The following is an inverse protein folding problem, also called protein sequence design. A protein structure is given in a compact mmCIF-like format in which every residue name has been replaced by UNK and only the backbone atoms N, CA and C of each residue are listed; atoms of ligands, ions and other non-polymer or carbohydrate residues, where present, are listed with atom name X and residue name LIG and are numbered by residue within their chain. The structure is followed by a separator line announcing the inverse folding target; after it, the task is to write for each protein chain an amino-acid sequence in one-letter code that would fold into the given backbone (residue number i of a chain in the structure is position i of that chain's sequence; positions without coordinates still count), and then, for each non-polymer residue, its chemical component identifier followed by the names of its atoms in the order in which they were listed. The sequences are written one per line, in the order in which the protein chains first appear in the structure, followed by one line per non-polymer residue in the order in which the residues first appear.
data_IF_418450172218
#
_entry.id   IF_418450172218
#
_cell.length_a   1.000
_cell.length_b   1.000
_cell.length_c   1.000
_cell.angle_alpha   90.00
_cell.angle_beta   90.00
_cell.angle_gamma   90.00
#
_symmetry.space_group_name_H-M   'P 1'
#
loop_
_entity.id
_entity.type
_entity.pdbx_description
1 polymer ?
#
# COMPACT_ATOMS: atom_id res chain seq x y z
N UNK A 1 8.42 -2.99 12.09
CA UNK A 1 7.12 -2.28 11.52
C UNK A 1 6.90 -1.11 10.74
N UNK A 2 6.70 -0.76 9.75
CA UNK A 2 6.65 0.55 8.94
C UNK A 2 5.41 1.35 10.39
N UNK A 3 5.91 1.82 11.29
CA UNK A 3 4.06 2.96 11.85
C UNK A 3 2.99 2.06 11.65
N UNK A 4 2.45 0.89 11.05
CA UNK A 4 1.46 0.82 11.17
C UNK A 4 0.82 0.24 12.26
N UNK A 5 -0.37 0.46 12.25
CA UNK A 5 -1.32 -0.04 13.65
C UNK A 5 -2.73 -1.32 13.11
N UNK A 6 -2.97 -2.29 14.28
CA UNK A 6 -4.70 -2.72 13.40
C UNK A 6 -5.71 -2.06 13.47
N UNK A 7 -6.46 -2.22 12.23
CA UNK A 7 -7.39 -0.98 11.26
C UNK A 7 -6.67 0.02 10.74
N UNK A 8 -5.54 0.43 10.26
CA UNK A 8 -5.86 1.42 9.25
C UNK A 8 -5.65 0.67 8.14
N UNK A 9 -5.74 1.75 7.08
CA UNK A 9 -5.49 1.50 5.58
C UNK A 9 -4.29 1.20 5.06
N UNK A 10 -4.50 0.05 4.06
CA UNK A 10 -2.97 -0.19 3.14
C UNK A 10 -3.35 -0.13 1.89
N UNK A 11 -2.79 0.74 1.19
CA UNK A 11 -3.38 0.26 -0.58
C UNK A 11 -2.63 -0.30 -1.17
N UNK A 12 -3.02 -1.59 -2.18
CA UNK A 12 -1.98 -2.21 -2.97
C UNK A 12 -2.84 -1.97 -4.24
N UNK A 13 -1.68 -0.67 -5.15
CA UNK A 13 -1.73 -0.74 -6.58
C UNK A 13 -0.85 -1.44 -7.33
N UNK A 14 -1.05 -2.86 -7.49
CA UNK A 14 -0.42 -4.16 -8.02
C UNK A 14 -1.46 -4.80 -9.43
N UNK A 15 -0.69 -5.00 -10.03
CA UNK A 15 -1.38 -6.24 -11.22
C UNK A 15 -1.68 -7.92 -10.52
N UNK A 16 -2.30 -8.44 -10.71
CA UNK A 16 -2.01 -10.07 -10.49
C UNK A 16 -1.15 -10.75 -10.05
N UNK A 17 -0.58 -10.74 -9.38
CA UNK A 17 0.62 -11.64 -8.66
C UNK A 17 0.81 -12.11 -7.30
N UNK A 18 2.06 -12.62 -7.81
CA UNK A 18 1.89 -13.55 -6.16
C UNK A 18 2.05 -12.46 -4.91
N UNK A 19 3.06 -11.79 -4.83
CA UNK A 19 2.98 -10.23 -4.18
C UNK A 19 2.13 -9.94 -3.38
N UNK A 20 1.02 -9.42 -4.33
CA UNK A 20 -0.53 -9.00 -4.38
C UNK A 20 -1.28 -9.94 -3.37
N UNK A 21 -0.86 -10.80 -3.50
CA UNK A 21 -1.37 -11.85 -2.45
C UNK A 21 -0.92 -12.19 -1.15
N UNK A 22 0.03 -12.06 -1.04
CA UNK A 22 1.08 -11.69 0.07
C UNK A 22 1.17 -10.89 1.07
N UNK A 23 0.85 -9.98 0.11
CA UNK A 23 0.91 -8.34 0.86
C UNK A 23 -1.15 -8.66 1.33
N UNK A 24 -1.74 -8.93 1.03
CA UNK A 24 -3.22 -9.13 0.93
C UNK A 24 -3.28 -10.11 2.30
N UNK A 25 -2.71 -11.02 2.00
CA UNK A 25 -2.74 -12.07 3.45
C UNK A 25 -2.42 -11.04 4.72
N UNK A 26 -1.02 -10.91 4.34
CA UNK A 26 -0.46 -10.24 5.56
C UNK A 26 -1.22 -8.84 6.58
N UNK A 27 -1.98 -8.06 5.49
CA UNK A 27 -3.24 -7.32 6.08
C UNK A 27 -4.13 -7.57 6.59
N UNK A 28 -4.73 -9.37 5.93
CA UNK A 28 -5.62 -9.67 7.03
C UNK A 28 -4.91 -10.40 8.45
N UNK A 29 -3.78 -10.90 8.38
CA UNK A 29 -2.97 -11.51 9.36
C UNK A 29 -3.11 -10.46 10.61
N UNK A 30 -2.40 -9.10 10.29
CA UNK A 30 -2.21 -7.83 11.55
C UNK A 30 -3.38 -6.54 11.29
N UNK A 31 -4.72 -7.42 10.75
CA UNK A 31 -5.76 -6.60 10.64
C UNK A 31 -5.98 -5.45 10.42
N UNK A 32 -5.35 -5.23 9.04
CA UNK A 32 -5.09 -3.73 8.17
C UNK A 32 -6.14 -4.01 7.48
N UNK A 33 -6.74 -2.65 7.33
CA UNK A 33 -7.68 -2.56 5.71
C UNK A 33 -7.38 -2.30 4.81
N UNK A 34 -7.20 -3.65 4.22
CA UNK A 34 -7.21 -3.52 2.14
C UNK A 34 -7.64 -2.54 1.53
N UNK A 35 -6.98 -1.49 1.07
CA UNK A 35 -7.36 -0.56 -0.09
C UNK A 35 -6.82 -1.01 -1.31
N UNK A 36 -7.79 -1.72 -2.21
CA UNK A 36 -7.49 -2.57 -3.06
C UNK A 36 -7.77 -1.35 -4.60
N UNK A 37 -6.95 -1.03 -5.69
CA UNK A 37 -7.06 -0.51 -6.60
C UNK A 37 -7.00 -1.31 -8.25
N UNK A 38 -7.87 -1.11 -8.87
CA UNK A 38 -7.23 -1.80 -9.96
C UNK A 38 -5.92 -1.20 -10.83
N UNK A 39 -4.99 -2.14 -11.12
CA UNK A 39 -3.67 -1.54 -12.00
C UNK A 39 -4.46 -0.56 -13.15
N UNK A 40 -5.59 -0.93 -13.78
CA UNK A 40 -6.04 -0.13 -15.00
C UNK A 40 -6.44 1.14 -14.71
N UNK A 41 -6.63 1.35 -13.32
CA UNK A 41 -7.32 3.13 -12.49
C UNK A 41 -6.41 4.38 -13.29
N UNK A 42 -7.29 5.71 -13.58
CA UNK A 42 -6.42 6.50 -14.34
C UNK A 42 -5.99 7.04 -12.86
N UNK A 43 -5.00 8.36 -13.03
CA UNK A 43 -4.61 9.12 -11.73
C UNK A 43 -5.19 9.45 -11.29
N UNK A 44 -6.86 10.20 -12.04
CA UNK A 44 -7.19 10.62 -11.07
C UNK A 44 -8.23 10.19 -9.62
N UNK A 45 -8.75 8.98 -10.51
CA UNK A 45 -9.47 7.98 -9.91
C UNK A 45 -8.90 7.36 -8.20
N UNK A 46 -6.94 7.15 -9.13
CA UNK A 46 -6.00 6.91 -7.53
C UNK A 46 -6.21 7.55 -6.65
N UNK A 47 -5.89 8.93 -7.35
CA UNK A 47 -5.82 10.03 -6.32
C UNK A 47 -6.75 10.18 -5.26
N UNK A 48 -8.05 9.46 -5.65
CA UNK A 48 -9.53 10.17 -5.08
C UNK A 48 -9.58 8.75 -4.50
N UNK A 49 -8.97 7.39 -4.19
CA UNK A 49 -9.16 6.26 -3.54
C UNK A 49 -7.95 6.52 -2.62
N UNK A 50 -6.66 7.20 -2.41
CA UNK A 50 -6.17 7.30 -2.10
C UNK A 50 -6.32 8.36 -0.27
N UNK A 51 -7.02 9.38 -1.37
CA UNK A 51 -7.29 10.43 -0.54
C UNK A 51 -8.36 9.72 0.37
N UNK A 52 -9.51 9.50 0.04
CA UNK A 52 -10.88 8.71 0.79
C UNK A 52 -10.20 8.36 1.50
N UNK A 53 -9.45 7.49 1.44
CA UNK A 53 -9.05 6.19 2.42
C UNK A 53 -7.98 6.71 3.36
N UNK A 54 -7.50 7.70 3.18
CA UNK A 54 -6.34 8.61 4.35
C UNK A 54 -5.33 7.78 4.48
N UNK A 55 -5.11 7.04 3.06
CA UNK A 55 -3.89 5.62 3.61
C UNK A 55 -2.33 6.37 3.62
N UNK A 56 -1.67 5.96 3.92
CA UNK A 56 -0.02 6.25 4.33
C UNK A 56 1.20 5.58 3.81
N UNK A 57 0.15 4.37 3.41
CA UNK A 57 1.48 2.81 2.99
C UNK A 57 0.39 2.66 1.61
N UNK A 58 1.48 2.72 0.33
CA UNK A 58 0.82 1.63 -0.24
C UNK A 58 1.92 1.01 -0.73
N UNK A 59 1.68 -0.19 -1.46
CA UNK A 59 2.31 -1.54 -2.36
C UNK A 59 2.07 -1.72 -4.01
N UNK A 60 3.09 -1.54 -4.28
CA UNK A 60 3.05 -1.15 -5.66
C UNK A 60 3.81 -2.13 -6.89
N UNK A 61 3.93 -2.32 -8.07
CA UNK A 61 4.72 -2.63 -9.12
C UNK A 61 5.61 -1.79 -9.48
N UNK A 62 7.01 -1.53 -9.72
CA UNK A 62 7.52 -0.78 -10.35
C UNK A 62 7.24 0.00 -11.65
N UNK A 63 6.15 -1.01 -12.35
CA UNK A 63 6.21 -0.28 -13.27
C UNK A 63 5.10 0.86 -13.10
N UNK A 64 3.74 0.46 -12.37
CA UNK A 64 2.78 0.97 -11.74
C UNK A 64 3.25 2.28 -11.18
N UNK A 65 4.51 2.10 -10.58
CA UNK A 65 4.90 3.37 -9.80
C UNK A 65 5.89 4.38 -10.96
N UNK A 66 6.47 3.69 -12.00
CA UNK A 66 7.00 4.44 -12.96
C UNK A 66 5.67 5.58 -14.13
N UNK A 67 5.01 4.47 -14.40
CA UNK A 67 3.77 4.80 -15.04
C UNK A 67 2.50 5.35 -14.93
N UNK A 68 1.98 5.83 -13.51
CA UNK A 68 1.17 6.38 -13.01
C UNK A 68 1.45 6.79 -11.61
N UNK A 69 1.80 6.45 -10.50
CA UNK A 69 1.74 6.81 -9.14
C UNK A 69 2.92 7.74 -9.01
N UNK A 70 3.96 7.79 -9.71
CA UNK A 70 5.16 8.95 -9.60
C UNK A 70 4.50 10.65 -9.97
N UNK A 71 3.39 10.85 -10.94
CA UNK A 71 3.23 11.67 -11.69
C UNK A 71 1.60 12.48 -10.54
N UNK A 72 1.60 11.98 -9.82
CA UNK A 72 -0.12 11.86 -8.72
C UNK A 72 0.48 11.88 -7.21
N UNK A 73 1.76 11.44 -7.12
CA UNK A 73 1.99 11.25 -5.80
C UNK A 73 1.78 12.77 -5.08
N UNK A 74 2.25 13.67 -5.30
CA UNK A 74 2.39 15.09 -4.63
C UNK A 74 0.80 15.60 -4.22
N UNK A 75 -0.33 14.47 -4.89
CA UNK A 75 -1.59 15.13 -4.87
C UNK A 75 -2.19 14.18 -3.82
N UNK A 76 -1.29 13.43 -3.15
CA UNK A 76 -2.14 12.35 -2.18
C UNK A 76 -0.98 12.83 -0.70
N UNK A 77 -1.08 13.77 0.26
CA UNK A 77 -0.34 14.49 1.26
C UNK A 77 -0.43 13.67 2.25
N UNK A 78 -1.20 12.52 2.35
CA UNK A 78 -1.11 11.73 3.65
C UNK A 78 0.28 10.50 3.55
N UNK A 79 0.54 10.22 1.95
CA UNK A 79 1.28 8.94 1.90
C UNK A 79 2.44 9.40 2.61
N UNK A 80 3.47 8.15 3.00
CA UNK A 80 4.20 8.41 3.37
C UNK A 80 5.81 7.45 3.30
N UNK A 81 5.39 6.48 2.44
CA UNK A 81 5.86 5.30 2.28
C UNK A 81 4.96 4.39 1.17
N UNK A 82 6.19 4.24 0.33
CA UNK A 82 5.50 3.18 -0.92
C UNK A 82 6.79 1.75 -1.07
N UNK A 83 5.99 0.87 -0.78
CA UNK A 83 6.85 -0.32 -1.15
C UNK A 83 6.69 -1.01 -2.51
N UNK A 84 7.84 -1.21 -3.31
CA UNK A 84 7.79 -1.72 -4.48
C UNK A 84 7.97 -3.49 -4.71
N UNK A 85 7.09 -4.25 -5.38
CA UNK A 85 7.20 -5.42 -4.96
C UNK A 85 8.54 -6.00 -5.80
N UNK A 86 8.75 -4.97 -6.56
CA UNK A 86 10.41 -5.26 -7.58
C UNK A 86 11.52 -5.05 -7.33
N UNK A 87 12.53 -5.71 -7.62
CA UNK A 87 14.03 -5.56 -7.58
C UNK A 87 14.70 -4.39 -6.41
N UNK A 88 15.44 -3.38 -7.28
CA UNK A 88 15.86 -2.59 -6.58
C UNK A 88 14.51 -1.36 -7.06
N UNK A 89 14.72 -0.31 -5.45
CA UNK A 89 14.05 0.92 -5.54
C UNK A 89 14.40 1.40 -7.00
N UNK A 90 13.38 2.06 -7.96
CA UNK A 90 13.75 2.86 -8.70
C UNK A 90 14.52 3.97 -8.18
N UNK A 91 15.87 4.37 -8.95
CA UNK A 91 16.11 5.85 -9.01
C UNK A 91 15.65 6.91 -9.33
N UNK A 92 14.56 7.15 -8.43
CA UNK A 92 13.92 8.45 -8.90
C UNK A 92 14.71 9.39 -7.68
N UNK A 93 15.30 10.66 -8.32
CA UNK A 93 16.44 11.34 -7.44
C UNK A 93 15.15 12.50 -7.02
N UNK A 94 13.59 12.39 -6.97
CA UNK A 94 12.87 13.59 -6.53
C UNK A 94 11.70 13.11 -5.74
N UNK A 95 11.76 12.29 -5.17
CA UNK A 95 10.00 11.91 -4.24
C UNK A 95 9.99 12.93 -3.39
N UNK A 96 8.68 13.35 -3.44
CA UNK A 96 8.42 14.73 -2.48
C UNK A 96 9.01 14.50 -1.12
N UNK A 97 9.22 15.21 -0.32
CA UNK A 97 10.22 15.73 0.67
C UNK A 97 8.82 14.79 1.98
N UNK A 98 9.25 13.82 2.72
CA UNK A 98 8.68 12.96 3.51
C UNK A 98 7.79 11.73 3.08
N UNK A 99 8.33 11.29 1.75
CA UNK A 99 8.10 9.87 0.83
C UNK A 99 9.63 8.69 1.03
N UNK A 100 9.52 7.80 1.92
CA UNK A 100 10.62 6.87 1.82
C UNK A 100 9.77 5.82 0.87
N UNK A 101 10.72 5.18 -0.04
CA UNK A 101 10.33 4.13 -0.79
C UNK A 101 11.06 2.35 -0.29
N UNK A 102 10.39 1.88 0.04
CA UNK A 102 11.24 0.78 -0.01
C UNK A 102 10.95 -0.55 -0.73
N UNK A 103 11.69 -1.87 -0.82
CA UNK A 103 11.47 -2.78 -1.54
C UNK A 103 10.53 -3.96 -0.72
N UNK A 104 9.81 -4.70 -1.26
CA UNK A 104 8.88 -5.57 -0.53
C UNK A 104 10.47 -6.99 0.25
N UNK A 105 10.96 -7.29 -0.53
CA UNK A 105 12.59 -7.60 0.36
C UNK A 105 12.86 -6.94 1.55
N UNK A 106 12.88 -6.02 1.29
CA UNK A 106 13.52 -5.01 2.96
C UNK A 106 12.62 -4.79 3.69
N UNK A 107 11.25 -4.88 3.44
CA UNK A 107 10.02 -4.58 4.60
C UNK A 107 10.17 -6.39 4.67
N UNK A 108 10.45 -7.12 4.13
CA UNK A 108 10.54 -8.73 5.05
C UNK A 108 11.10 -8.75 5.92
N UNK A 109 12.53 -8.24 5.58
CA UNK A 109 13.95 -8.50 6.30
C UNK A 109 13.53 -7.66 7.94
N UNK A 110 13.18 -6.38 7.69
CA UNK A 110 12.50 -5.35 8.61
C UNK A 110 11.94 -6.57 9.47
N UNK A 111 10.82 -6.89 8.98
CA UNK A 111 9.81 -7.95 10.00
C UNK A 111 10.60 -9.00 10.41
N UNK A 112 10.99 -9.71 9.69
CA UNK A 112 12.01 -10.92 10.53
C UNK A 112 12.66 -10.56 11.46
N UNK A 113 13.71 -9.36 11.64
CA UNK A 113 14.11 -9.20 12.76
C UNK A 113 13.61 -8.72 13.74
N UNK A 114 12.44 -8.20 13.96
CA UNK A 114 11.62 -7.86 14.82
C UNK A 114 11.06 -9.26 15.38
N UNK A 115 11.45 -9.14 17.19
CA UNK A 115 10.68 -10.27 17.45
C UNK A 115 9.31 -10.31 18.07
N UNK A 116 9.03 -11.31 16.82
CA UNK A 116 7.28 -11.96 17.11
C UNK A 116 6.74 -11.40 18.73
N UNK A 117 7.51 -11.33 19.78
CA UNK A 117 6.79 -11.44 21.23
C UNK A 117 6.24 -10.36 21.61
N UNK A 118 6.61 -9.27 21.23
CA UNK A 118 6.28 -8.17 21.60
C UNK A 118 5.05 -6.75 20.90
N UNK A 119 4.79 -8.16 19.58
CA UNK A 119 3.48 -6.77 19.52
C UNK A 119 1.82 -7.39 19.55
N UNK A 120 1.06 -6.96 19.85
CA UNK A 120 -0.49 -7.57 19.76
C UNK A 120 -0.78 -7.88 18.57
N UNK A 121 -1.30 -9.18 18.03
CA UNK A 121 -1.91 -9.49 16.84
C UNK A 121 -3.29 -9.60 17.19
N UNK A 122 -3.80 -7.92 17.04
CA UNK A 122 -4.88 -7.85 17.20
C UNK A 122 -6.28 -8.52 15.73
N UNK A 123 -5.92 -9.92 16.41
CA UNK A 123 -7.15 -10.96 15.62
C UNK A 123 -8.24 -9.91 15.02
N UNK A 124 -8.57 -9.78 13.89
CA UNK A 124 -9.56 -9.46 12.79
C UNK A 124 -10.85 -9.51 13.58
N UNK A 125 -11.89 -8.85 13.87
CA UNK A 125 -13.41 -9.73 14.20
C UNK A 125 -14.38 -9.54 13.36
N UNK A 126 -15.41 -10.07 13.32
CA UNK A 126 -16.33 -10.23 11.98
C UNK A 126 -17.02 -9.10 11.40
N UNK A 127 -16.94 -8.05 12.53
CA UNK A 127 -17.45 -7.00 12.34
C UNK A 127 -16.51 -5.77 11.59
N UNK A 128 -14.57 -5.99 11.76
CA UNK A 128 -13.76 -5.50 11.22
C UNK A 128 -14.13 -5.18 9.61
N UNK A 129 -14.04 -4.08 9.21
CA UNK A 129 -13.54 -3.62 7.32
C UNK A 129 -12.20 -4.64 6.67
N UNK A 130 -12.03 -5.84 6.32
CA UNK A 130 -11.29 -6.37 5.57
C UNK A 130 -10.43 -5.86 4.25
N UNK A 131 -11.69 -5.59 3.35
CA UNK A 131 -11.34 -4.45 2.50
C UNK A 131 -12.37 -3.80 1.85
N UNK A 132 -11.57 -2.90 1.33
CA UNK A 132 -12.08 -1.22 0.87
C UNK A 132 -11.96 -1.81 -0.53
N UNK A 133 -12.29 -1.76 -1.68
CA UNK A 133 -12.33 -2.22 -3.23
C UNK A 133 -12.65 -0.76 -4.18
N UNK A 134 -11.57 -0.55 -4.67
CA UNK A 134 -12.13 0.93 -5.97
C UNK A 134 -11.90 0.18 -7.27
N UNK A 135 -12.92 0.61 -7.95
CA UNK A 135 -13.17 -0.23 -9.48
C UNK A 135 -13.77 0.90 -9.85
N UNK A 136 -13.37 1.03 -11.52
CA UNK A 136 -13.52 1.72 -12.57
C UNK A 136 -14.75 2.43 -12.44
N UNK A 137 -15.63 1.92 -12.26
CA UNK A 137 -17.42 2.31 -11.72
C UNK A 137 -17.41 3.22 -9.96
N UNK A 138 -16.26 3.20 -9.90
CA UNK A 138 -16.72 3.47 -7.87
C UNK A 138 -16.34 4.75 -8.00
N UNK A 139 -16.16 5.33 -8.70
CA UNK A 139 -15.79 6.73 -8.62
C UNK A 139 -16.44 7.91 -9.58
N UNK A 140 -17.28 7.29 -11.12
CA UNK A 140 -17.52 7.88 -11.70
C UNK A 140 -16.94 9.01 -12.43
N UNK A 141 -15.19 8.28 -12.35
CA UNK A 141 -14.07 9.38 -13.04
C UNK A 141 -13.40 8.42 -13.82
#
# INVERSE_FOLDING_TARGET
MLGQKPKTNIAIFCETRAEWMIAAQACFMYNFQLVTLYATLGGPAIVHALNETEVTNIITSKELLQTKLKDIVSLVPRLRHIITVDGKPPTWSEFPKGIIVHTMAAVEALGAKASMENQPHSKPLPSDIAVIMYTSGSTGL
#
